data_IF_627757032268
#
_entry.id   IF_627757032268
#
_cell.length_a   1.000
_cell.length_b   1.000
_cell.length_c   1.000
_cell.angle_alpha   90.00
_cell.angle_beta   90.00
_cell.angle_gamma   90.00
#
_symmetry.space_group_name_H-M   'P 1'
#
loop_
_entity.id
_entity.type
_entity.pdbx_description
1 polymer ?
#
# COMPACT_ATOMS: atom_id res chain seq x y z
N UNK A 1 -2.85 21.42 -2.01
CA UNK A 1 -4.36 21.51 -2.98
C UNK A 1 -4.88 20.37 -1.82
N UNK A 2 -5.98 20.27 -1.52
CA UNK A 2 -6.42 18.78 -0.81
C UNK A 2 -7.10 17.97 -2.03
N UNK A 3 -7.41 16.49 -1.58
CA UNK A 3 -7.53 15.66 -2.64
C UNK A 3 -8.92 15.71 -3.00
N UNK A 4 -10.00 16.10 -2.49
CA UNK A 4 -11.23 16.47 -2.97
C UNK A 4 -11.20 17.69 -4.39
N UNK A 5 -10.60 18.47 -4.07
CA UNK A 5 -10.17 19.89 -5.04
C UNK A 5 -9.36 19.22 -6.00
N UNK A 6 -9.10 17.65 -5.92
CA UNK A 6 -7.82 17.41 -7.23
C UNK A 6 -8.68 16.30 -7.68
N UNK A 7 -9.66 15.82 -7.10
CA UNK A 7 -11.32 14.76 -7.51
C UNK A 7 -11.91 16.03 -8.44
N UNK A 8 -12.65 17.37 -8.06
CA UNK A 8 -13.24 18.33 -8.94
C UNK A 8 -13.04 18.64 -9.75
N UNK A 9 -11.31 18.55 -10.23
CA UNK A 9 -10.40 19.33 -11.35
C UNK A 9 -10.36 18.79 -12.18
N UNK A 10 -10.68 17.35 -11.86
CA UNK A 10 -10.91 16.39 -12.68
C UNK A 10 -12.37 15.82 -13.22
N UNK A 11 -13.34 15.76 -12.46
CA UNK A 11 -14.14 15.28 -12.91
C UNK A 11 -14.90 15.96 -14.36
N UNK A 12 -14.65 17.15 -14.65
CA UNK A 12 -14.77 17.94 -15.89
C UNK A 12 -14.59 17.21 -17.58
N UNK A 13 -13.62 16.16 -17.41
CA UNK A 13 -12.98 15.74 -18.57
C UNK A 13 -13.45 14.36 -18.84
N UNK A 14 -14.20 13.35 -18.77
CA UNK A 14 -14.65 12.09 -18.79
C UNK A 14 -15.54 11.57 -18.09
N UNK A 15 -16.31 10.45 -18.35
CA UNK A 15 -17.20 9.59 -17.58
C UNK A 15 -15.89 8.80 -16.18
N UNK A 16 -15.03 9.37 -16.09
CA UNK A 16 -14.70 9.70 -14.77
C UNK A 16 -14.93 9.08 -13.61
N UNK A 17 -16.42 9.99 -13.65
CA UNK A 17 -16.98 9.83 -12.36
C UNK A 17 -17.70 8.59 -11.70
N UNK A 18 -17.58 7.66 -12.30
CA UNK A 18 -18.03 6.07 -11.79
C UNK A 18 -17.09 5.59 -11.63
N UNK A 19 -16.05 5.35 -12.22
CA UNK A 19 -14.25 4.84 -12.48
C UNK A 19 -13.63 5.16 -10.97
N UNK A 20 -14.03 6.62 -10.77
CA UNK A 20 -12.74 7.45 -9.50
C UNK A 20 -13.28 7.14 -8.39
N UNK A 21 -14.76 7.21 -8.29
CA UNK A 21 -15.65 6.71 -6.77
C UNK A 21 -15.03 5.00 -6.62
N UNK A 22 -15.36 4.00 -7.43
CA UNK A 22 -15.42 2.77 -7.24
C UNK A 22 -13.47 2.31 -6.48
N UNK A 23 -12.40 2.83 -6.70
CA UNK A 23 -11.01 3.23 -6.50
C UNK A 23 -11.26 4.09 -5.00
N UNK A 24 -11.32 4.67 -5.21
CA UNK A 24 -11.37 5.36 -4.03
C UNK A 24 -12.07 5.28 -2.63
N UNK A 25 -13.67 4.73 -2.97
CA UNK A 25 -14.11 4.06 -2.23
C UNK A 25 -13.34 2.68 -1.58
N UNK A 26 -12.89 1.63 -2.60
CA UNK A 26 -12.19 0.96 -2.09
C UNK A 26 -10.78 1.08 -1.36
N UNK A 27 -10.45 2.48 -1.20
CA UNK A 27 -9.05 2.75 -0.52
C UNK A 27 -9.81 3.35 0.79
N UNK A 28 -10.53 3.76 0.95
CA UNK A 28 -11.05 4.59 2.12
C UNK A 28 -11.38 3.45 3.06
N UNK A 29 -12.16 2.33 2.55
CA UNK A 29 -12.57 1.05 3.02
C UNK A 29 -11.71 0.73 3.75
N UNK A 30 -10.50 -0.03 3.17
CA UNK A 30 -8.84 -0.75 3.47
C UNK A 30 -8.64 0.33 4.87
N UNK A 31 -8.93 1.61 4.52
CA UNK A 31 -7.91 2.30 5.80
C UNK A 31 -8.81 2.32 6.72
N UNK A 32 -10.63 2.42 6.29
CA UNK A 32 -11.19 2.20 7.82
C UNK A 32 -11.04 1.32 8.32
N UNK A 33 -11.28 -0.05 7.96
CA UNK A 33 -10.42 -1.28 8.46
C UNK A 33 -9.14 -1.16 9.52
N UNK A 34 -8.24 -0.74 8.97
CA UNK A 34 -7.14 -0.09 9.58
C UNK A 34 -7.13 0.54 10.47
N UNK A 35 -8.09 1.56 10.78
CA UNK A 35 -8.49 1.96 11.80
C UNK A 35 -9.08 1.27 13.00
N UNK A 36 -9.92 0.55 12.72
CA UNK A 36 -10.83 -0.14 13.48
C UNK A 36 -10.21 -0.92 14.15
N UNK A 37 -8.92 -1.68 13.34
CA UNK A 37 -7.67 -2.15 13.98
C UNK A 37 -6.99 -1.85 15.12
N UNK A 38 -6.72 -0.34 14.79
CA UNK A 38 -5.84 0.55 15.51
C UNK A 38 -6.56 0.32 17.05
N UNK A 39 -7.57 0.84 16.58
CA UNK A 39 -9.09 1.12 17.64
C UNK A 39 -8.77 0.21 18.64
N UNK A 40 -8.86 -1.53 18.04
CA UNK A 40 -9.01 -2.16 19.05
C UNK A 40 -7.98 -2.52 19.63
N UNK A 41 -6.71 -2.56 19.05
CA UNK A 41 -5.51 -2.22 19.81
C UNK A 41 -5.16 -1.40 21.25
N UNK A 42 -5.82 -0.02 20.78
CA UNK A 42 -5.99 1.18 21.74
C UNK A 42 -6.75 -0.01 23.17
N UNK A 43 -7.68 -0.29 22.76
CA UNK A 43 -8.75 -0.61 23.76
C UNK A 43 -7.89 -1.89 24.62
N UNK A 44 -7.19 -2.70 23.59
CA UNK A 44 -6.43 -3.42 24.43
C UNK A 44 -5.16 -2.94 25.42
N UNK A 45 -4.72 -2.12 24.74
CA UNK A 45 -3.20 -1.50 25.82
C UNK A 45 -3.57 -0.93 27.14
N UNK A 46 -4.94 -0.01 26.47
CA UNK A 46 -5.89 0.92 27.93
C UNK A 46 -6.44 -0.36 29.05
N UNK A 47 -6.88 -1.54 28.57
CA UNK A 47 -7.31 -2.36 29.30
C UNK A 47 -6.05 -3.23 30.58
N UNK A 48 -5.04 -3.25 29.68
CA UNK A 48 -3.83 -3.66 30.48
C UNK A 48 -3.04 -3.07 31.44
N UNK A 49 -3.73 -1.45 31.02
CA UNK A 49 -2.93 -0.41 32.11
C UNK A 49 -3.84 -0.34 33.17
N UNK A 50 -5.37 -0.23 33.04
CA UNK A 50 -6.00 -0.19 34.15
C UNK A 50 -5.92 -1.03 35.05
N UNK A 51 -6.00 -2.15 34.58
CA UNK A 51 -5.61 -3.50 35.07
C UNK A 51 -4.40 -3.67 36.03
N UNK A 52 -3.34 -2.74 35.41
CA UNK A 52 -2.02 -3.17 35.92
C UNK A 52 -2.48 -1.85 37.28
N UNK A 53 -3.21 -0.94 36.92
CA UNK A 53 -3.20 0.58 37.82
C UNK A 53 -3.65 -0.19 38.75
N UNK A 54 -4.73 -1.35 39.05
CA UNK A 54 -5.94 -1.29 39.69
C UNK A 54 -4.85 -2.34 40.76
N UNK A 55 -4.32 -3.26 40.24
CA UNK A 55 -3.52 -3.83 40.97
C UNK A 55 -2.18 -3.16 41.91
N UNK A 56 -1.49 -2.03 41.24
CA UNK A 56 -0.41 -1.37 41.79
C UNK A 56 -1.28 -0.65 42.97
N UNK A 57 -2.79 -0.38 43.22
CA UNK A 57 -3.27 0.35 43.71
C UNK A 57 -3.36 -0.36 45.46
N UNK A 58 -3.70 -1.85 44.66
CA UNK A 58 -3.66 -2.94 46.08
C UNK A 58 -2.47 -3.22 46.89
N UNK A 59 -1.40 -2.82 46.01
CA UNK A 59 0.31 -3.22 46.69
C UNK A 59 0.89 -2.26 46.53
N UNK A 60 0.73 -0.75 46.52
CA UNK A 60 1.18 0.32 47.02
C UNK A 60 1.32 0.47 48.42
N UNK A 61 2.69 0.70 49.02
CA UNK A 61 3.36 0.56 49.92
C UNK A 61 3.78 -0.50 50.43
N UNK A 62 3.83 -1.93 50.38
CA UNK A 62 3.51 -3.26 50.16
C UNK A 62 5.40 -3.20 49.75
N UNK A 63 6.32 -3.61 50.90
CA UNK A 63 7.69 -3.84 50.67
C UNK A 63 7.75 -5.41 50.05
N UNK A 64 8.48 -5.69 49.33
CA UNK A 64 9.44 -6.66 49.17
C UNK A 64 10.30 -7.25 50.03
N UNK A 65 9.71 -8.40 51.05
CA UNK A 65 10.21 -8.77 52.46
C UNK A 65 10.74 -10.12 52.06
N UNK A 66 12.34 -10.15 51.73
CA UNK A 66 12.81 -11.48 51.48
C UNK A 66 12.56 -11.96 52.48
N UNK A 67 12.67 -13.55 52.55
CA UNK A 67 12.50 -14.49 53.63
C UNK A 67 11.14 -14.36 54.37
N UNK A 68 10.36 -13.55 53.70
CA UNK A 68 8.52 -13.59 54.41
C UNK A 68 7.83 -14.58 53.11
N UNK A 69 6.87 -15.78 53.77
CA UNK A 69 5.96 -16.53 52.55
C UNK A 69 5.28 -16.41 51.82
N UNK A 70 5.07 -14.56 52.15
CA UNK A 70 3.97 -13.69 50.77
C UNK A 70 5.30 -13.37 49.64
N UNK A 71 7.17 -13.42 50.04
CA UNK A 71 7.90 -13.25 48.52
C UNK A 71 7.63 -13.14 47.35
N UNK A 72 7.22 -14.82 47.28
CA UNK A 72 7.51 -15.33 46.09
C UNK A 72 5.57 -14.97 45.08
N UNK A 73 4.90 -14.52 45.56
CA UNK A 73 3.48 -14.45 45.50
C UNK A 73 3.44 -13.27 44.98
N UNK A 74 4.00 -12.06 45.90
CA UNK A 74 4.43 -10.56 45.67
C UNK A 74 5.37 -10.37 44.55
N UNK A 75 6.27 -11.37 44.65
CA UNK A 75 7.18 -11.41 43.14
C UNK A 75 6.79 -11.39 41.81
N UNK A 76 6.21 -12.87 41.90
CA UNK A 76 5.41 -13.29 40.65
C UNK A 76 4.05 -12.00 40.03
N UNK A 77 3.78 -11.55 40.89
CA UNK A 77 2.98 -10.45 40.59
C UNK A 77 3.36 -9.37 39.64
N UNK A 78 4.19 -8.77 40.44
CA UNK A 78 5.10 -7.91 40.25
C UNK A 78 5.44 -8.36 38.30
N UNK A 79 6.19 -9.62 38.16
CA UNK A 79 6.49 -10.22 36.82
C UNK A 79 5.42 -9.64 36.00
N UNK A 80 4.43 -10.10 36.33
CA UNK A 80 3.23 -10.07 35.99
C UNK A 80 2.72 -8.82 35.41
N UNK A 81 2.94 -7.80 36.08
CA UNK A 81 2.62 -6.54 35.68
C UNK A 81 2.89 -6.20 35.05
N UNK A 82 4.96 -6.35 34.91
CA UNK A 82 5.52 -5.84 34.18
C UNK A 82 5.59 -6.81 32.58
N UNK A 83 4.81 -7.97 32.43
CA UNK A 83 4.96 -8.73 30.99
C UNK A 83 3.24 -7.89 30.67
N UNK A 84 2.57 -7.23 31.50
CA UNK A 84 1.08 -6.43 31.08
C UNK A 84 1.45 -5.50 30.52
N UNK A 85 2.44 -4.92 31.25
CA UNK A 85 2.31 -3.22 31.38
C UNK A 85 3.52 -3.45 29.45
N UNK A 86 4.73 -4.41 29.12
CA UNK A 86 4.99 -4.52 28.15
C UNK A 86 3.83 -4.96 26.64
N UNK A 87 3.46 -5.42 27.57
CA UNK A 87 2.25 -6.17 26.06
C UNK A 87 1.39 -4.74 25.55
N UNK A 88 0.70 -3.73 26.31
CA UNK A 88 0.13 -2.78 26.44
C UNK A 88 0.69 -1.58 26.15
N UNK A 89 2.62 -1.62 25.71
CA UNK A 89 3.04 -0.64 25.13
C UNK A 89 3.56 -1.35 23.83
N UNK A 90 3.23 -2.79 23.76
CA UNK A 90 3.64 -3.18 22.06
C UNK A 90 1.99 -2.64 21.32
N UNK A 91 0.87 -3.00 22.27
CA UNK A 91 -0.44 -2.94 21.37
C UNK A 91 -0.69 -1.59 21.42
N UNK A 92 -0.19 -0.49 21.78
CA UNK A 92 0.22 1.08 21.60
C UNK A 92 0.49 1.50 20.17
N UNK A 93 2.04 0.85 20.22
CA UNK A 93 3.05 1.18 18.84
C UNK A 93 2.40 0.31 17.31
N UNK A 94 1.63 -0.28 17.84
CA UNK A 94 1.20 -1.39 16.72
C UNK A 94 0.11 -0.64 16.13
N UNK A 95 -0.91 -0.12 17.37
CA UNK A 95 -2.12 0.87 16.74
C UNK A 95 -1.84 2.17 15.98
N UNK A 96 -0.24 2.63 16.04
CA UNK A 96 -0.28 3.57 15.62
C UNK A 96 0.49 3.51 14.79
N UNK A 97 1.37 1.86 14.05
CA UNK A 97 1.99 1.71 12.92
C UNK A 97 1.05 1.29 12.18
N UNK A 98 -0.58 1.08 12.66
CA UNK A 98 -1.90 0.67 11.96
C UNK A 98 -2.08 1.69 11.32
N UNK A 99 -2.59 3.07 12.06
CA UNK A 99 -2.85 4.67 11.78
C UNK A 99 -2.14 4.64 10.52
N UNK A 100 -0.79 4.67 10.64
CA UNK A 100 0.06 5.11 9.77
C UNK A 100 -0.08 4.64 8.46
N UNK A 101 -0.42 3.08 8.76
CA UNK A 101 -0.77 2.65 7.03
C UNK A 101 -2.29 2.43 6.44
N UNK A 102 -2.51 3.40 7.17
CA UNK A 102 -4.52 3.80 6.96
C UNK A 102 -3.78 5.01 5.87
N UNK A 103 -3.46 5.85 6.93
CA UNK A 103 -3.00 6.91 6.32
C UNK A 103 -2.08 7.21 4.76
N UNK A 104 -1.61 6.13 4.92
CA UNK A 104 -0.90 5.31 3.94
C UNK A 104 -1.43 5.25 2.38
N UNK A 105 -2.86 4.60 3.11
CA UNK A 105 -3.37 4.08 1.44
C UNK A 105 -4.26 5.11 0.86
N UNK A 106 -4.49 6.06 2.21
CA UNK A 106 -5.53 7.32 1.16
C UNK A 106 -4.01 8.17 1.07
N UNK A 107 -3.19 8.47 1.40
CA UNK A 107 -2.21 9.73 0.99
C UNK A 107 -1.22 9.01 0.02
N UNK A 108 -1.21 7.99 -0.43
CA UNK A 108 -0.12 7.17 -0.84
C UNK A 108 0.78 7.83 -2.23
N UNK A 109 2.16 8.27 -2.19
CA UNK A 109 3.21 8.72 -3.27
C UNK A 109 3.05 7.54 -4.25
N UNK A 110 2.33 6.34 -3.73
CA UNK A 110 2.63 5.26 -4.84
C UNK A 110 1.38 5.29 -5.49
N UNK A 111 1.44 5.61 -6.91
CA UNK A 111 0.50 5.50 -7.80
C UNK A 111 -0.11 3.59 -8.79
N UNK A 112 -1.14 3.37 -8.04
CA UNK A 112 -1.77 2.31 -8.29
C UNK A 112 -2.40 2.44 -10.34
N UNK A 113 -1.48 1.28 -10.85
CA UNK A 113 -1.91 1.14 -11.96
C UNK A 113 -3.57 1.29 -12.32
N UNK A 114 -4.85 0.81 -11.20
CA UNK A 114 -5.87 1.06 -10.88
C UNK A 114 -6.19 2.22 -10.28
N UNK A 115 -5.52 3.32 -10.48
CA UNK A 115 -6.10 4.41 -10.01
C UNK A 115 -6.61 5.37 -11.58
N UNK A 116 -7.52 5.75 -11.56
CA UNK A 116 -7.63 6.14 -12.76
C UNK A 116 -7.06 7.63 -12.72
N UNK A 117 -6.61 7.87 -12.22
CA UNK A 117 -5.33 9.36 -12.14
C UNK A 117 -4.03 9.05 -11.89
N UNK A 118 -3.50 8.02 -12.63
CA UNK A 118 -2.11 7.78 -12.57
C UNK A 118 -1.62 8.06 -13.48
N UNK A 119 -1.98 8.25 -14.69
CA UNK A 119 -1.47 9.26 -15.86
C UNK A 119 -0.89 10.69 -15.28
N UNK A 120 -2.14 11.13 -15.08
CA UNK A 120 -1.73 12.69 -14.46
C UNK A 120 -0.81 12.62 -13.26
N UNK A 121 -1.08 12.03 -12.30
CA UNK A 121 0.18 12.10 -11.02
C UNK A 121 1.51 11.31 -11.41
N UNK A 122 1.66 10.79 -12.10
CA UNK A 122 2.78 10.33 -12.70
C UNK A 122 3.62 11.33 -13.49
N UNK A 123 2.92 12.00 -14.54
CA UNK A 123 3.28 12.91 -15.11
C UNK A 123 3.58 14.11 -14.17
N UNK A 124 2.94 14.50 -13.13
CA UNK A 124 3.31 15.33 -12.22
C UNK A 124 4.69 15.10 -11.13
N UNK A 125 4.61 13.76 -11.05
CA UNK A 125 5.74 12.83 -9.95
C UNK A 125 7.17 13.26 -11.14
N UNK A 126 7.05 13.06 -12.67
CA UNK A 126 8.41 13.53 -13.09
C UNK A 126 8.65 14.55 -13.25
N UNK A 127 7.70 15.85 -13.69
CA UNK A 127 7.96 16.98 -13.33
C UNK A 127 8.60 17.76 -11.90
N UNK A 128 8.20 17.28 -10.70
CA UNK A 128 8.67 17.22 -9.54
C UNK A 128 10.21 16.33 -9.36
N UNK A 129 10.41 15.39 -10.26
CA UNK A 129 11.83 15.10 -9.82
C UNK A 129 12.77 16.11 -10.84
N UNK A 130 11.85 16.64 -12.01
CA UNK A 130 12.57 17.19 -12.88
C UNK A 130 13.32 18.30 -12.45
N UNK A 131 12.11 19.35 -11.72
CA UNK A 131 12.84 20.19 -10.55
C UNK A 131 13.53 20.05 -9.73
N UNK A 132 13.54 19.06 -8.80
CA UNK A 132 14.25 18.66 -7.79
C UNK A 132 15.69 18.32 -8.44
N UNK A 133 15.92 17.99 -9.34
CA UNK A 133 17.20 17.34 -9.83
C UNK A 133 17.68 18.81 -10.67
N UNK A 134 17.10 19.61 -11.25
CA UNK A 134 17.78 20.84 -11.53
C UNK A 134 18.09 21.86 -10.54
N UNK A 135 17.52 22.23 -9.28
CA UNK A 135 17.84 22.76 -8.34
C UNK A 135 19.25 22.14 -7.53
N UNK A 136 19.09 20.35 -7.44
CA UNK A 136 20.68 20.08 -6.78
C UNK A 136 21.90 20.29 -7.86
N UNK A 137 21.36 20.33 -9.26
CA UNK A 137 22.49 20.06 -10.24
C UNK A 137 22.55 22.36 -10.17
N UNK A 138 22.02 23.07 -10.07
CA UNK A 138 22.40 24.39 -9.57
C UNK A 138 23.17 24.48 -8.60
N UNK A 139 22.70 23.92 -7.37
CA UNK A 139 23.60 24.03 -6.21
C UNK A 139 25.08 23.38 -6.30
N UNK A 140 25.46 22.09 -7.14
CA UNK A 140 26.18 21.96 -7.18
C UNK A 140 27.37 23.09 -8.12
N UNK A 141 26.76 23.53 -9.25
CA UNK A 141 27.72 24.73 -10.07
C UNK A 141 27.62 25.89 -9.62
N UNK A 142 27.43 26.14 -8.67
CA UNK A 142 27.04 27.51 -7.67
C UNK A 142 27.66 27.34 -6.53
N UNK A 143 27.90 25.99 -5.83
CA UNK A 143 29.02 25.88 -4.47
C UNK A 143 30.55 27.04 -4.78
N UNK A 144 30.21 27.89 -3.85
CA UNK A 144 31.96 28.45 -4.05
C UNK A 144 32.89 27.34 -3.63
N UNK A 145 34.20 27.30 -4.15
CA UNK A 145 35.54 27.02 -3.53
C UNK A 145 35.59 27.40 -2.20
N UNK A 146 36.02 26.76 -1.52
CA UNK A 146 35.65 26.84 -0.12
C UNK A 146 34.96 27.20 1.33
N UNK A 147 33.69 26.99 0.80
CA UNK A 147 32.64 26.95 1.52
C UNK A 147 32.32 25.66 2.54
N UNK A 148 31.37 25.50 3.17
CA UNK A 148 31.23 24.11 3.85
C UNK A 148 30.49 23.23 3.13
N UNK A 149 31.06 23.42 1.92
CA UNK A 149 30.35 22.15 0.60
C UNK A 149 31.00 21.04 0.57
N UNK A 150 31.62 20.57 1.99
CA UNK A 150 32.94 19.45 1.29
C UNK A 150 32.63 17.98 0.22
N UNK A 151 33.64 17.61 0.23
CA UNK A 151 33.69 16.35 -0.82
C UNK A 151 32.61 15.86 -0.80
N UNK A 152 32.10 15.18 0.44
CA UNK A 152 31.34 14.32 1.02
C UNK A 152 29.67 14.70 0.69
N UNK A 153 29.47 16.33 0.56
CA UNK A 153 28.54 16.70 0.18
C UNK A 153 28.26 16.87 -0.91
N UNK A 154 29.03 17.09 -1.71
CA UNK A 154 29.29 17.08 -3.41
C UNK A 154 28.72 15.52 -3.52
N UNK A 155 29.45 14.37 -2.99
CA UNK A 155 29.28 13.11 -3.41
C UNK A 155 27.75 12.49 -3.32
N UNK A 156 27.14 13.19 -2.14
CA UNK A 156 25.79 13.10 -1.76
C UNK A 156 24.66 13.63 -2.42
N UNK A 157 25.01 15.26 -2.82
CA UNK A 157 24.36 15.55 -4.13
C UNK A 157 24.51 14.54 -5.60
N UNK A 158 25.39 14.84 -5.98
CA UNK A 158 25.49 13.60 -6.77
C UNK A 158 25.04 12.39 -7.19
N UNK A 159 25.10 11.53 -5.79
CA UNK A 159 23.84 10.43 -5.65
C UNK A 159 22.74 10.43 -5.95
N UNK A 160 22.40 11.72 -5.13
CA UNK A 160 20.91 12.14 -5.40
C UNK A 160 20.77 12.31 -6.64
N UNK A 161 21.16 12.60 -7.51
CA UNK A 161 20.70 13.14 -8.75
C UNK A 161 20.93 11.99 -9.71
N UNK A 162 21.31 11.24 -9.36
CA UNK A 162 21.72 9.65 -9.94
C UNK A 162 20.32 8.98 -9.68
N UNK A 163 19.33 8.62 -8.14
CA UNK A 163 18.46 8.79 -7.94
C UNK A 163 17.16 8.96 -8.86
N UNK A 164 17.52 10.07 -8.48
CA UNK A 164 16.24 11.29 -9.10
C UNK A 164 16.33 10.91 -10.69
N UNK A 165 17.08 10.22 -11.37
CA UNK A 165 17.52 10.16 -12.70
C UNK A 165 17.28 8.83 -13.12
N UNK A 166 17.27 8.16 -12.32
CA UNK A 166 16.45 6.29 -11.86
C UNK A 166 14.94 6.25 -12.36
N UNK A 167 14.72 7.37 -11.35
CA UNK A 167 12.98 7.12 -10.53
C UNK A 167 12.41 8.23 -11.76
N UNK A 168 13.23 9.35 -12.56
CA UNK A 168 12.50 9.48 -13.68
C UNK A 168 12.88 8.41 -14.66
N UNK A 169 13.69 7.63 -15.05
CA UNK A 169 13.43 6.95 -16.15
C UNK A 169 12.39 5.73 -16.17
N UNK A 170 12.32 5.22 -15.22
CA UNK A 170 11.42 4.51 -14.02
C UNK A 170 10.25 4.51 -14.61
N UNK A 171 9.55 6.12 -14.10
CA UNK A 171 8.25 6.64 -14.02
C UNK A 171 7.89 7.11 -15.11
N UNK A 172 9.04 7.25 -15.98
CA UNK A 172 8.48 7.61 -17.88
C UNK A 172 8.11 5.77 -18.83
N UNK A 173 9.02 5.49 -17.88
CA UNK A 173 8.27 3.98 -18.65
C UNK A 173 7.05 3.14 -18.15
N UNK A 174 6.63 3.55 -16.73
CA UNK A 174 5.59 2.73 -16.15
C UNK A 174 4.57 3.68 -17.05
N UNK A 175 4.79 5.47 -17.15
CA UNK A 175 3.76 6.29 -18.19
C UNK A 175 3.35 5.69 -19.28
N UNK A 176 4.85 5.11 -20.28
CA UNK A 176 4.47 4.15 -21.15
C UNK A 176 3.56 3.03 -21.25
N UNK A 177 3.71 2.17 -20.25
CA UNK A 177 2.99 0.88 -20.22
C UNK A 177 1.74 1.35 -19.90
N UNK A 178 1.43 2.09 -18.97
CA UNK A 178 -0.07 2.92 -18.41
C UNK A 178 -0.92 3.28 -19.82
N UNK A 179 -0.22 4.02 -20.83
CA UNK A 179 -0.31 4.66 -22.10
C UNK A 179 -0.59 3.61 -23.53
N UNK A 180 -0.16 2.58 -23.54
CA UNK A 180 -0.54 1.56 -24.10
C UNK A 180 -1.46 0.79 -23.82
N UNK A 181 -1.46 0.47 -22.51
CA UNK A 181 -2.98 -0.25 -21.45
C UNK A 181 -4.00 0.17 -22.00
N UNK A 182 -4.33 1.63 -21.55
CA UNK A 182 -5.39 2.61 -22.20
C UNK A 182 -5.71 2.64 -23.37
N UNK A 183 -5.02 2.12 -24.04
CA UNK A 183 -5.76 1.98 -25.71
C UNK A 183 -5.93 0.69 -26.53
N UNK A 184 -6.05 -0.36 -25.00
CA UNK A 184 -6.24 -1.42 -25.06
C UNK A 184 -8.10 -1.35 -24.93
N UNK A 185 -8.93 -2.21 -26.21
CA UNK A 185 -10.58 -1.48 -26.25
C UNK A 185 -10.99 -2.76 -25.10
N UNK A 186 -11.98 -2.14 -24.57
CA UNK A 186 -12.33 -3.30 -23.33
C UNK A 186 -12.98 -4.58 -24.85
N UNK A 187 -13.02 -5.92 -24.16
CA UNK A 187 -13.43 -7.26 -25.14
C UNK A 187 -13.90 -8.11 -24.12
N UNK A 188 -14.96 -8.68 -24.27
CA UNK A 188 -15.67 -9.51 -23.92
C UNK A 188 -15.85 -10.67 -24.91
N UNK A 189 -14.92 -12.09 -25.21
CA UNK A 189 -14.71 -13.19 -26.12
C UNK A 189 -15.32 -14.48 -25.34
N UNK A 190 -16.04 -15.34 -25.95
CA UNK A 190 -16.62 -16.34 -25.20
C UNK A 190 -15.87 -17.39 -26.03
N UNK A 191 -15.44 -18.72 -25.49
CA UNK A 191 -15.49 -19.79 -26.24
C UNK A 191 -16.56 -20.81 -26.68
N UNK A 192 -16.79 -21.96 -27.60
CA UNK A 192 -17.77 -22.95 -27.25
C UNK A 192 -17.72 -24.04 -25.73
N UNK A 193 -16.47 -24.17 -25.42
CA UNK A 193 -16.17 -24.95 -24.56
C UNK A 193 -16.28 -24.24 -23.08
N UNK A 194 -17.27 -23.08 -22.80
CA UNK A 194 -17.83 -22.18 -22.11
C UNK A 194 -16.79 -21.21 -21.50
N UNK A 195 -15.47 -21.34 -21.72
CA UNK A 195 -14.53 -20.41 -21.53
C UNK A 195 -15.01 -19.01 -21.89
N UNK A 196 -14.48 -17.78 -21.07
CA UNK A 196 -14.47 -16.80 -21.73
C UNK A 196 -13.72 -15.69 -21.32
N UNK A 197 -13.32 -14.99 -21.30
CA UNK A 197 -12.11 -13.55 -21.13
C UNK A 197 -12.89 -11.86 -21.21
N UNK A 198 -13.11 -11.37 -20.39
CA UNK A 198 -13.17 -9.49 -20.34
C UNK A 198 -12.54 -9.05 -20.44
N UNK A 199 -11.99 -8.06 -21.19
CA UNK A 199 -11.32 -7.36 -20.40
C UNK A 199 -11.83 -6.10 -19.88
N UNK A 200 -11.49 -5.50 -18.39
CA UNK A 200 -12.29 -4.48 -18.05
C UNK A 200 -11.16 -3.52 -17.63
N UNK A 201 -11.34 -2.12 -18.40
CA UNK A 201 -10.39 -0.95 -18.22
C UNK A 201 -10.69 -0.35 -16.80
N UNK A 202 -12.11 -0.46 -16.32
CA UNK A 202 -12.05 0.20 -14.80
C UNK A 202 -11.27 -0.63 -13.94
N UNK A 203 -10.98 -1.39 -13.93
CA UNK A 203 -10.14 -2.45 -12.81
C UNK A 203 -8.89 -2.07 -13.26
N UNK A 204 -8.39 -1.78 -14.32
CA UNK A 204 -7.57 -2.38 -15.13
C UNK A 204 -6.93 -3.57 -15.46
N UNK A 205 -7.95 -4.58 -15.57
CA UNK A 205 -7.78 -6.10 -15.21
C UNK A 205 -8.54 -6.66 -16.67
N UNK A 206 -7.44 -7.74 -16.97
CA UNK A 206 -8.19 -9.06 -17.93
C UNK A 206 -9.27 -9.81 -16.90
N UNK A 207 -10.05 -10.58 -17.02
CA UNK A 207 -10.74 -11.57 -16.30
C UNK A 207 -11.10 -12.73 -17.17
N UNK A 208 -10.56 -14.24 -16.57
CA UNK A 208 -10.53 -15.28 -16.94
C UNK A 208 -12.05 -16.05 -16.13
N UNK A 209 -12.92 -16.47 -16.95
CA UNK A 209 -14.24 -17.36 -16.56
C UNK A 209 -14.07 -18.54 -16.77
N UNK A 210 -14.14 -19.48 -16.24
CA UNK A 210 -14.45 -20.89 -16.14
C UNK A 210 -15.91 -21.63 -15.89
N UNK A 211 -16.20 -22.37 -16.67
CA UNK A 211 -17.65 -22.60 -16.17
C UNK A 211 -17.77 -23.77 -15.07
N UNK A 212 -17.27 -24.46 -14.93
CA UNK A 212 -16.30 -25.12 -13.61
C UNK A 212 -15.18 -24.94 -13.12
N UNK A 213 -14.70 -25.17 -11.89
CA UNK A 213 -13.59 -24.92 -11.02
C UNK A 213 -12.72 -25.96 -12.47
N UNK A 214 -11.60 -25.11 -12.76
CA UNK A 214 -10.29 -25.62 -13.50
C UNK A 214 -9.52 -26.75 -12.63
N UNK A 215 -9.16 -27.59 -13.66
CA UNK A 215 -8.24 -29.12 -13.25
C UNK A 215 -6.77 -28.33 -12.15
N UNK A 216 -6.22 -28.67 -11.81
CA UNK A 216 -5.26 -28.51 -10.81
C UNK A 216 -4.46 -28.58 -11.69
N UNK A 217 -3.85 -28.84 -12.97
CA UNK A 217 -2.92 -28.28 -14.08
C UNK A 217 -2.72 -27.20 -14.41
N UNK A 218 -4.06 -26.95 -14.96
CA UNK A 218 -4.74 -25.69 -15.54
C UNK A 218 -4.55 -24.34 -14.14
N UNK A 219 -4.72 -24.77 -13.06
CA UNK A 219 -4.39 -23.78 -11.57
C UNK A 219 -3.39 -23.54 -11.99
N UNK A 220 -2.54 -24.31 -11.45
CA UNK A 220 -1.34 -24.31 -11.05
C UNK A 220 -0.72 -23.48 -12.29
N UNK A 221 -1.18 -23.76 -13.94
CA UNK A 221 -0.44 -22.79 -15.03
C UNK A 221 -0.57 -21.77 -15.02
N UNK A 222 -2.28 -21.40 -14.67
CA UNK A 222 -2.41 -19.89 -14.07
C UNK A 222 -1.91 -19.33 -13.18
N UNK A 223 -1.71 -19.55 -12.07
CA UNK A 223 -0.30 -19.24 -10.67
C UNK A 223 0.71 -18.98 -11.17
N UNK A 224 1.40 -20.12 -11.96
CA UNK A 224 3.07 -19.33 -12.36
C UNK A 224 2.93 -18.33 -13.50
N UNK A 225 1.81 -18.33 -14.46
CA UNK A 225 1.90 -17.13 -15.22
C UNK A 225 1.38 -15.91 -14.93
N UNK A 226 1.28 -15.91 -13.19
CA UNK A 226 0.77 -14.64 -12.85
C UNK A 226 -0.38 -14.34 -12.28
N UNK A 227 -1.37 -15.32 -13.29
CA UNK A 227 -2.95 -15.19 -12.77
C UNK A 227 -3.31 -15.31 -11.37
N UNK A 228 -4.51 -14.66 -10.53
CA UNK A 228 -4.65 -14.46 -9.21
C UNK A 228 -6.23 -14.96 -9.11
N UNK A 229 -6.53 -15.84 -8.34
CA UNK A 229 -8.02 -15.81 -7.97
C UNK A 229 -8.92 -14.84 -7.67
N UNK A 230 -9.75 -14.44 -8.01
CA UNK A 230 -11.04 -13.28 -7.47
C UNK A 230 -12.23 -14.16 -6.88
N UNK A 231 -12.30 -14.33 -5.50
CA UNK A 231 -13.58 -15.33 -5.14
C UNK A 231 -14.89 -13.73 -5.45
N UNK A 232 -14.10 -12.34 -5.17
CA UNK A 232 -15.74 -11.92 -5.47
C UNK A 232 -15.89 -11.71 -6.70
N UNK A 233 -15.27 -11.53 -7.89
CA UNK A 233 -15.53 -12.11 -9.31
C UNK A 233 -15.81 -13.22 -9.83
N UNK A 234 -15.68 -14.32 -8.91
CA UNK A 234 -15.31 -15.52 -9.44
C UNK A 234 -14.78 -15.75 -10.77
N UNK A 235 -13.56 -15.22 -10.48
CA UNK A 235 -12.95 -15.35 -12.26
C UNK A 235 -11.23 -15.33 -11.63
N UNK A 236 -10.52 -15.68 -12.66
CA UNK A 236 -9.24 -15.81 -12.57
C UNK A 236 -8.45 -14.10 -13.46
N UNK A 237 -8.03 -13.71 -12.18
CA UNK A 237 -7.89 -12.16 -12.87
C UNK A 237 -6.45 -12.00 -12.78
N UNK A 238 -6.04 -11.01 -14.14
CA UNK A 238 -4.48 -10.66 -14.03
C UNK A 238 -4.28 -8.94 -14.31
N UNK A 239 -3.22 -8.09 -14.62
CA UNK A 239 -3.46 -6.56 -14.87
C UNK A 239 -3.52 -6.95 -16.66
N UNK A 240 -4.06 -5.89 -17.01
CA UNK A 240 -4.09 -5.58 -18.59
C UNK A 240 -2.66 -5.74 -19.18
N UNK A 241 -2.71 -6.53 -20.18
CA UNK A 241 -1.15 -6.44 -20.62
C UNK A 241 -1.55 -7.32 -22.13
N UNK A 242 -0.93 -7.19 -23.33
CA UNK A 242 -1.01 -7.78 -24.54
C UNK A 242 -0.41 -9.33 -24.25
N UNK A 243 0.53 -9.68 -23.18
CA UNK A 243 0.60 -11.17 -22.64
C UNK A 243 -0.97 -11.62 -21.67
N UNK A 244 -1.05 -10.91 -21.51
CA UNK A 244 -2.42 -11.54 -20.74
C UNK A 244 -3.36 -11.44 -21.28
N UNK A 245 -3.82 -10.92 -22.64
CA UNK A 245 -4.59 -10.86 -23.59
C UNK A 245 -4.62 -12.48 -24.38
N UNK A 246 -2.97 -12.69 -25.00
CA UNK A 246 -2.55 -13.39 -25.52
C UNK A 246 -2.83 -15.06 -24.67
N UNK A 247 -2.92 -14.70 -23.41
CA UNK A 247 -2.51 -16.04 -22.64
C UNK A 247 -3.71 -16.14 -22.05
N UNK A 248 -5.00 -15.35 -22.25
CA UNK A 248 -6.73 -15.51 -22.17
C UNK A 248 -7.00 -16.28 -23.03
N UNK A 249 -6.99 -15.74 -24.43
CA UNK A 249 -7.06 -16.47 -25.76
C UNK A 249 -6.55 -18.44 -25.81
N UNK A 250 -5.32 -18.44 -25.23
CA UNK A 250 -4.98 -20.04 -25.21
C UNK A 250 -6.02 -21.24 -24.47
N UNK A 251 -6.83 -20.32 -23.65
CA UNK A 251 -8.00 -21.34 -23.04
C UNK A 251 -9.37 -21.12 -23.51
N UNK A 252 -9.40 -20.18 -24.67
CA UNK A 252 -10.48 -20.26 -25.79
C UNK A 252 -10.18 -21.11 -26.86
N UNK A 253 -9.04 -21.87 -26.91
CA UNK A 253 -9.25 -23.18 -27.91
C UNK A 253 -8.96 -24.59 -27.62
#
# INVERSE_FOLDING_TARGET
MNREQEKAMFANNYNAHVLTKSFFDKQQSKANYLHGKAESQRELSEKLHEYNHKIAGVMNGTPLLVDHYSYNRHKNELDRMHKREGKAYEASDYADKLDKRAENKINSYAVSASDPDAVVKLKNRINDFEREKAERQEKLKTAPEGSNFTDGTKANHRMYIASLTTNIRNTKKRLEILDKHSKIEEKEEKSGNGVSYKIDQTDNRIRLFFPDKPSEEIRTKLKSRGWRWSPFNNAWQKQISEQAIYQAKEYLE
#
